data_IF_133212584763
#
_entry.id   IF_133212584763
#
_cell.length_a   1.000
_cell.length_b   1.000
_cell.length_c   1.000
_cell.angle_alpha   90.00
_cell.angle_beta   90.00
_cell.angle_gamma   90.00
#
_symmetry.space_group_name_H-M   'P 1'
#
loop_
_entity.id
_entity.type
_entity.pdbx_description
1 polymer ?
#
# COMPACT_ATOMS: atom_id res chain seq x y z
N UNK A 1 53.23 -6.71 -49.58
CA UNK A 1 53.35 -5.28 -48.82
C UNK A 1 51.53 -5.10 -48.40
N UNK A 2 51.02 -5.60 -47.52
CA UNK A 2 50.63 -5.18 -46.10
C UNK A 2 49.58 -4.44 -45.78
N UNK A 3 48.39 -4.95 -45.36
CA UNK A 3 47.73 -4.53 -43.70
C UNK A 3 47.65 -3.63 -43.98
N UNK A 4 46.10 -2.54 -43.97
CA UNK A 4 45.76 -3.30 -42.15
C UNK A 4 43.83 -3.17 -42.72
N UNK A 5 43.13 -3.53 -42.83
CA UNK A 5 42.14 -3.98 -40.97
C UNK A 5 41.97 -2.36 -40.49
N UNK A 6 40.90 -1.83 -40.59
CA UNK A 6 39.96 -1.18 -40.02
C UNK A 6 38.69 -1.66 -40.03
N UNK A 7 38.79 -2.39 -39.05
CA UNK A 7 37.13 -3.50 -38.76
C UNK A 7 36.79 -2.34 -37.45
N UNK A 8 35.21 -2.42 -37.82
CA UNK A 8 34.12 -1.90 -36.45
C UNK A 8 34.47 -1.90 -34.71
N UNK A 9 34.00 -0.94 -34.80
CA UNK A 9 33.85 -0.58 -33.53
C UNK A 9 31.88 0.13 -33.41
N UNK A 10 31.64 -1.09 -33.72
CA UNK A 10 30.16 -0.90 -33.18
C UNK A 10 30.10 -1.36 -32.01
N UNK A 11 30.65 -0.87 -30.57
CA UNK A 11 29.85 -0.81 -29.25
C UNK A 11 28.15 -0.77 -29.47
N UNK A 12 28.29 -2.12 -29.46
CA UNK A 12 26.88 -2.47 -28.91
C UNK A 12 26.32 -2.20 -28.02
N UNK A 13 25.11 -0.97 -27.32
CA UNK A 13 24.63 -0.53 -26.87
C UNK A 13 23.75 -1.75 -25.88
N UNK A 14 24.65 -2.23 -24.92
CA UNK A 14 23.78 -3.55 -24.36
C UNK A 14 23.05 -2.51 -22.64
N UNK A 15 22.58 -1.44 -23.64
CA UNK A 15 21.21 -1.67 -22.26
C UNK A 15 21.18 -2.52 -21.53
N UNK A 16 20.96 -2.14 -20.02
CA UNK A 16 20.54 -3.26 -19.07
C UNK A 16 18.63 -3.35 -19.68
N UNK A 17 18.16 -4.39 -19.80
CA UNK A 17 16.67 -4.68 -20.61
C UNK A 17 16.03 -4.19 -19.03
N UNK A 18 15.38 -2.93 -19.79
CA UNK A 18 14.35 -2.52 -18.52
C UNK A 18 12.84 -3.38 -18.75
N UNK A 19 12.61 -4.14 -18.02
CA UNK A 19 11.26 -4.88 -18.18
C UNK A 19 10.42 -4.25 -17.98
N UNK A 20 9.51 -3.59 -18.81
CA UNK A 20 8.09 -2.86 -18.10
C UNK A 20 7.36 -3.67 -16.88
N UNK A 21 7.76 -2.97 -15.65
CA UNK A 21 6.64 -3.33 -14.70
C UNK A 21 5.31 -3.39 -15.19
N UNK A 22 4.65 -4.79 -15.19
CA UNK A 22 3.17 -5.17 -15.62
C UNK A 22 3.03 -5.28 -14.42
N UNK A 23 1.31 -4.60 -14.54
CA UNK A 23 0.31 -4.32 -13.48
C UNK A 23 0.18 -5.89 -12.67
N UNK A 24 0.49 -6.40 -11.51
CA UNK A 24 0.63 -7.16 -10.68
C UNK A 24 -0.59 -8.04 -11.41
N UNK A 25 -0.92 -8.60 -11.81
CA UNK A 25 -1.78 -9.72 -12.49
C UNK A 25 -2.33 -10.58 -10.70
N UNK A 26 -3.42 -10.83 -10.30
CA UNK A 26 -4.36 -11.19 -9.26
C UNK A 26 -4.61 -12.55 -9.55
N UNK A 27 -3.93 -13.84 -8.85
CA UNK A 27 -3.93 -15.07 -9.35
C UNK A 27 -4.92 -15.83 -8.71
N UNK A 28 -6.33 -15.01 -8.52
CA UNK A 28 -7.70 -15.22 -8.00
C UNK A 28 -8.90 -14.67 -9.14
N UNK A 29 -10.31 -14.49 -9.21
CA UNK A 29 -11.06 -14.38 -9.69
C UNK A 29 -11.78 -13.54 -8.73
N UNK A 30 -12.23 -14.20 -7.78
CA UNK A 30 -13.45 -13.11 -6.64
C UNK A 30 -12.60 -12.70 -5.37
N UNK A 31 -12.74 -11.25 -4.82
CA UNK A 31 -12.52 -10.66 -3.52
C UNK A 31 -13.38 -10.31 -2.59
N UNK A 32 -13.77 -10.54 -1.28
CA UNK A 32 -13.98 -10.43 -0.86
C UNK A 32 -13.23 -9.00 0.42
N UNK A 33 -13.83 -8.11 0.83
CA UNK A 33 -13.15 -7.03 2.01
C UNK A 33 -14.07 -7.43 3.05
N UNK A 34 -13.27 -7.47 4.51
CA UNK A 34 -14.45 -7.53 5.38
C UNK A 34 -13.87 -6.90 6.97
N UNK A 35 -14.22 -6.42 7.83
CA UNK A 35 -13.83 -6.23 8.66
C UNK A 35 -13.02 -4.57 9.00
N UNK A 36 -13.51 -3.90 7.84
CA UNK A 36 -13.23 -2.15 7.62
C UNK A 36 -14.22 -1.64 8.25
N UNK A 37 -13.88 -0.69 9.06
CA UNK A 37 -14.41 0.21 9.49
C UNK A 37 -16.04 1.45 8.40
N UNK A 38 -16.51 1.70 9.00
CA UNK A 38 -17.66 2.06 8.26
C UNK A 38 -17.15 3.75 7.81
N UNK A 39 -17.12 3.70 6.48
CA UNK A 39 -16.55 4.90 5.83
C UNK A 39 -14.63 4.78 5.66
N UNK A 40 -14.63 3.85 5.39
CA UNK A 40 -13.04 3.31 5.57
C UNK A 40 -12.32 3.79 4.38
N UNK A 41 -11.18 4.82 4.26
CA UNK A 41 -10.18 5.53 3.55
C UNK A 41 -9.48 4.22 2.59
N UNK A 42 -9.00 3.26 3.33
CA UNK A 42 -8.40 1.95 2.82
C UNK A 42 -9.44 1.41 1.95
N UNK A 43 -10.38 0.67 2.91
CA UNK A 43 -11.77 0.30 1.65
C UNK A 43 -12.19 0.90 0.98
N UNK A 44 -12.12 2.09 0.77
CA UNK A 44 -12.54 3.05 -1.08
C UNK A 44 -11.24 2.86 -1.85
N UNK A 45 -10.43 3.18 -1.37
CA UNK A 45 -9.04 2.82 -1.72
C UNK A 45 -8.55 1.83 -2.84
N UNK A 46 -8.68 0.60 -1.68
CA UNK A 46 -8.47 -0.66 -2.45
C UNK A 46 -9.90 -0.94 -2.98
N UNK A 47 -11.03 -0.72 -3.02
CA UNK A 47 -11.80 -1.38 -4.33
C UNK A 47 -11.74 -0.24 -5.45
N UNK A 48 -11.44 0.94 -5.19
CA UNK A 48 -11.16 1.39 -6.52
C UNK A 48 -9.48 0.74 -6.98
N UNK A 49 -8.52 0.10 -6.25
CA UNK A 49 -7.72 -0.51 -7.35
C UNK A 49 -7.81 -1.41 -7.74
N UNK A 50 -9.11 -2.72 -6.78
CA UNK A 50 -9.38 -3.63 -7.58
C UNK A 50 -10.16 -3.78 -8.64
N UNK A 51 -10.96 -2.41 -8.79
CA UNK A 51 -11.79 -2.21 -9.95
C UNK A 51 -11.05 -1.74 -11.43
N UNK A 52 -9.68 -1.63 -11.38
CA UNK A 52 -8.52 -1.88 -12.62
C UNK A 52 -8.26 -3.17 -12.44
N UNK A 53 -8.51 -4.28 -11.87
CA UNK A 53 -8.13 -5.61 -12.34
C UNK A 53 -8.93 -6.29 -12.65
N UNK A 54 -9.30 -7.54 -13.36
CA UNK A 54 -10.25 -8.82 -13.82
C UNK A 54 -11.08 -8.62 -12.85
N UNK A 55 -10.63 -8.82 -11.28
CA UNK A 55 -10.84 -9.48 -10.33
C UNK A 55 -12.62 -9.00 -10.10
N UNK A 56 -13.56 -9.76 -9.51
CA UNK A 56 -14.48 -9.15 -9.35
C UNK A 56 -14.54 -8.90 -7.57
N UNK A 57 -15.39 -8.09 -6.78
CA UNK A 57 -15.47 -7.81 -5.90
C UNK A 57 -16.72 -8.35 -5.32
N UNK A 58 -17.14 -9.49 -4.39
CA UNK A 58 -18.28 -9.89 -3.69
C UNK A 58 -18.44 -9.52 -2.15
N UNK A 59 -20.05 -9.03 -1.46
CA UNK A 59 -19.92 -8.76 -0.74
C UNK A 59 -20.41 -10.13 -0.05
N UNK A 60 -21.17 -10.73 -0.09
CA UNK A 60 -20.72 -12.12 0.23
C UNK A 60 -19.49 -13.09 0.42
N UNK A 61 -18.40 -12.60 2.03
CA UNK A 61 -17.22 -13.81 1.71
C UNK A 61 -17.68 -15.14 1.22
N UNK A 62 -18.42 -15.71 1.41
CA UNK A 62 -18.70 -16.89 1.21
C UNK A 62 -18.78 -17.40 -0.32
N UNK A 63 -18.84 -16.63 -0.87
CA UNK A 63 -18.71 -16.15 -2.45
C UNK A 63 -16.82 -16.60 -3.37
N UNK A 64 -16.53 -15.79 -2.17
CA UNK A 64 -14.77 -15.86 -3.12
C UNK A 64 -13.87 -16.50 -2.87
N UNK A 65 -12.90 -16.36 -3.18
CA UNK A 65 -12.18 -17.48 -3.34
C UNK A 65 -10.98 -16.77 -2.70
N UNK A 66 -10.96 -15.23 -2.65
CA UNK A 66 -9.87 -15.09 -1.43
C UNK A 66 -10.82 -13.57 -0.55
N UNK A 67 -10.46 -14.17 0.89
CA UNK A 67 -11.03 -12.91 1.58
C UNK A 67 -9.70 -12.13 2.15
N UNK A 68 -9.97 -10.53 1.81
CA UNK A 68 -9.11 -9.82 2.87
C UNK A 68 -10.07 -9.61 3.96
N UNK A 69 -9.30 -10.10 5.27
CA UNK A 69 -9.88 -9.25 6.29
C UNK A 69 -9.06 -8.62 7.34
N UNK A 70 -9.54 -7.21 7.83
CA UNK A 70 -8.82 -6.41 8.73
C UNK A 70 -9.75 -7.11 10.20
N UNK A 71 -8.31 -6.90 10.60
CA UNK A 71 -8.43 -7.07 12.01
C UNK A 71 -8.50 -5.84 13.17
N UNK A 72 -7.90 -4.68 12.74
CA UNK A 72 -7.55 -3.31 13.02
C UNK A 72 -7.08 -2.52 11.97
N UNK A 73 -7.88 -1.47 12.04
CA UNK A 73 -7.98 -0.09 11.39
C UNK A 73 -7.47 1.35 12.70
N UNK A 74 -6.52 1.64 12.12
CA UNK A 74 -6.59 2.98 13.67
C UNK A 74 -5.52 3.97 12.90
N UNK A 75 -6.15 5.51 13.08
CA UNK A 75 -5.35 6.54 12.77
C UNK A 75 -4.86 7.31 13.98
N UNK A 76 -3.91 7.53 14.14
CA UNK A 76 -3.40 8.78 15.49
C UNK A 76 -2.62 9.47 15.03
N UNK A 77 -2.17 10.16 16.21
CA UNK A 77 -1.63 11.37 15.82
C UNK A 77 -1.43 11.72 17.37
N UNK A 78 0.33 11.82 17.23
CA UNK A 78 1.15 11.71 18.78
C UNK A 78 1.82 12.90 18.81
N UNK A 79 2.33 13.56 20.13
CA UNK A 79 3.02 14.38 19.90
C UNK A 79 4.28 14.10 20.40
N UNK A 80 5.72 14.14 19.46
CA UNK A 80 7.00 14.07 19.36
C UNK A 80 7.93 14.87 19.95
N UNK A 81 7.79 15.64 20.04
CA UNK A 81 8.98 16.90 20.50
C UNK A 81 7.90 18.46 21.20
N UNK A 82 8.15 18.87 21.90
CA UNK A 82 8.07 20.36 22.54
C UNK A 82 9.45 20.81 23.34
N UNK A 83 9.11 22.27 23.39
CA UNK A 83 10.10 22.95 24.05
C UNK A 83 10.21 22.90 25.46
N UNK A 84 10.95 23.61 26.16
CA UNK A 84 11.31 23.45 27.49
C UNK A 84 9.77 24.01 28.21
N UNK A 85 9.21 24.94 27.40
CA UNK A 85 8.32 25.56 28.45
C UNK A 85 6.68 24.80 27.72
N UNK A 86 6.83 23.71 27.29
CA UNK A 86 6.01 22.67 26.52
C UNK A 86 4.74 22.94 25.63
N UNK A 87 5.60 23.97 24.35
CA UNK A 87 4.69 24.35 23.29
C UNK A 87 5.25 23.14 22.30
N UNK A 88 4.16 22.58 21.57
CA UNK A 88 4.52 21.42 20.61
C UNK A 88 5.11 22.12 19.29
N UNK A 89 6.08 21.60 18.91
CA UNK A 89 6.90 21.32 17.89
C UNK A 89 6.72 20.55 16.70
N UNK A 90 7.09 19.19 17.11
CA UNK A 90 6.50 18.09 16.05
C UNK A 90 5.38 17.43 16.75
N UNK A 91 4.59 16.91 15.78
CA UNK A 91 3.59 15.40 15.36
C UNK A 91 3.84 14.79 14.54
N UNK A 92 3.40 13.44 15.21
CA UNK A 92 4.12 12.33 14.33
C UNK A 92 2.46 11.74 14.43
N UNK A 93 2.23 11.60 12.66
CA UNK A 93 1.36 11.34 12.17
C UNK A 93 1.41 9.55 12.50
N UNK A 94 0.30 8.37 12.47
CA UNK A 94 0.32 6.95 12.43
C UNK A 94 -0.99 6.34 11.48
N UNK A 95 -0.58 5.37 11.05
CA UNK A 95 -1.75 4.47 10.66
C UNK A 95 -1.61 3.31 10.59
N UNK A 96 -2.24 2.41 11.53
CA UNK A 96 -2.03 1.04 11.90
C UNK A 96 -3.16 0.20 11.24
N UNK A 97 -2.75 -0.78 10.47
CA UNK A 97 -3.41 -1.73 9.41
C UNK A 97 -3.28 -2.95 9.75
N UNK A 98 -3.85 -3.83 10.17
CA UNK A 98 -3.62 -5.14 11.01
C UNK A 98 -4.77 -6.14 9.88
N UNK A 99 -4.12 -6.67 8.53
CA UNK A 99 -5.23 -7.43 8.60
C UNK A 99 -4.83 -9.30 8.06
N UNK A 100 -5.48 -9.84 7.57
CA UNK A 100 -4.79 -11.47 7.27
C UNK A 100 -6.01 -11.78 5.76
N UNK A 101 -5.14 -12.65 5.07
CA UNK A 101 -5.69 -13.25 3.88
C UNK A 101 -5.89 -14.49 3.96
N UNK A 102 -7.48 -14.98 3.72
CA UNK A 102 -7.78 -16.19 3.50
C UNK A 102 -9.06 -16.59 2.99
N UNK A 103 -9.13 -17.99 2.48
CA UNK A 103 -10.13 -18.49 1.40
C UNK A 103 -11.75 -18.01 2.15
N UNK A 104 -12.62 -18.42 1.71
CA UNK A 104 -13.63 -18.69 2.04
C UNK A 104 -13.90 -19.63 2.93
N UNK A 105 -12.79 -20.64 2.83
CA UNK A 105 -13.12 -22.25 4.04
C UNK A 105 -12.56 -22.24 4.94
N UNK A 106 -11.95 -20.46 5.18
CA UNK A 106 -11.27 -20.26 6.41
C UNK A 106 -9.75 -20.68 6.73
N UNK A 107 -9.11 -21.24 5.19
CA UNK A 107 -7.15 -21.31 5.12
C UNK A 107 -6.95 -20.18 4.99
N UNK A 108 -5.89 -20.35 5.85
CA UNK A 108 -4.98 -18.89 6.20
C UNK A 108 -4.26 -18.81 4.98
N UNK A 109 -4.61 -18.10 3.64
CA UNK A 109 -3.36 -17.87 2.48
C UNK A 109 -1.97 -16.77 2.33
N UNK A 110 -2.37 -15.90 3.95
CA UNK A 110 -1.23 -14.89 4.34
C UNK A 110 -1.78 -14.29 6.01
N UNK A 111 -1.08 -15.29 6.92
CA UNK A 111 -1.42 -15.09 8.45
C UNK A 111 -1.15 -13.63 8.32
N UNK A 112 -1.31 -13.67 9.68
CA UNK A 112 -1.49 -11.80 10.44
C UNK A 112 -0.69 -11.18 9.82
N UNK A 113 -0.22 -9.93 9.06
CA UNK A 113 0.12 -8.50 8.78
C UNK A 113 0.20 -7.45 9.66
N UNK A 114 0.66 -7.25 10.30
CA UNK A 114 1.01 -5.60 10.52
C UNK A 114 1.41 -4.44 10.01
N UNK A 115 0.47 -3.69 9.47
CA UNK A 115 1.30 -2.55 8.99
C UNK A 115 0.97 -1.47 10.06
N UNK A 116 2.56 -0.71 9.54
CA UNK A 116 2.58 0.24 10.68
C UNK A 116 2.82 1.51 9.64
N UNK A 117 2.49 2.23 9.40
CA UNK A 117 2.88 3.77 8.76
C UNK A 117 3.11 5.07 9.68
N UNK A 118 4.07 5.41 9.56
CA UNK A 118 4.23 7.03 10.51
C UNK A 118 5.11 7.65 9.73
N UNK A 119 4.46 9.62 9.75
CA UNK A 119 4.93 10.85 9.02
C UNK A 119 5.05 11.67 10.40
N UNK A 120 6.09 12.17 10.09
CA UNK A 120 6.73 13.28 11.09
C UNK A 120 6.31 14.56 10.60
N UNK A 121 5.65 15.63 11.44
CA UNK A 121 5.07 16.95 10.80
C UNK A 121 5.46 17.93 11.81
N UNK A 122 6.22 19.23 11.42
CA UNK A 122 7.04 20.19 12.53
C UNK A 122 5.26 20.61 12.81
N UNK A 123 5.15 21.82 13.77
CA UNK A 123 3.82 22.05 14.21
C UNK A 123 4.07 23.41 14.13
N UNK A 124 3.65 25.30 14.33
CA UNK A 124 3.64 26.19 14.56
C UNK A 124 1.75 26.25 14.60
N UNK A 125 1.48 26.86 15.93
CA UNK A 125 0.08 27.58 16.56
C UNK A 125 -0.11 28.73 14.96
N UNK A 126 0.37 29.49 15.17
CA UNK A 126 0.58 30.45 14.22
C UNK A 126 -0.35 29.97 12.33
N UNK A 127 -0.12 28.64 12.03
CA UNK A 127 -0.01 28.17 10.74
C UNK A 127 -1.34 26.95 10.78
N UNK A 128 -2.24 27.10 12.31
CA UNK A 128 -2.80 25.90 12.32
C UNK A 128 -4.01 25.20 11.48
N UNK A 129 -4.45 26.00 10.64
CA UNK A 129 -4.78 25.76 9.34
C UNK A 129 -4.78 25.17 8.39
N UNK A 130 -3.38 25.52 7.92
CA UNK A 130 -2.43 24.93 6.28
C UNK A 130 -2.14 23.44 7.66
N UNK A 131 -1.17 23.52 8.64
CA UNK A 131 -1.08 22.29 9.30
C UNK A 131 -2.27 21.20 9.22
N UNK A 132 -2.79 21.41 9.19
CA UNK A 132 -4.19 20.48 8.89
C UNK A 132 -4.04 20.00 7.71
N UNK A 133 -4.21 21.12 6.79
CA UNK A 133 -4.29 20.68 5.22
C UNK A 133 -2.82 19.73 4.95
N UNK A 134 -2.08 19.86 5.85
CA UNK A 134 -0.64 19.19 5.59
C UNK A 134 -0.91 17.89 6.20
N UNK A 135 -1.29 17.67 7.22
CA UNK A 135 -1.79 16.73 8.09
C UNK A 135 -2.39 15.64 6.74
N UNK A 136 -3.78 16.34 6.94
CA UNK A 136 -4.55 15.27 5.45
C UNK A 136 -3.85 15.04 4.41
N UNK A 137 -3.30 15.72 3.82
CA UNK A 137 -2.35 15.31 2.43
C UNK A 137 -1.34 14.16 3.01
N UNK A 138 -0.44 14.29 4.30
CA UNK A 138 0.20 12.98 5.07
C UNK A 138 -0.53 11.74 5.21
N UNK A 139 -1.33 11.82 5.74
CA UNK A 139 -2.30 11.10 6.03
C UNK A 139 -3.13 10.53 4.75
N UNK A 140 -3.52 10.48 3.44
CA UNK A 140 -3.10 10.67 2.26
C UNK A 140 -2.58 9.90 1.77
N UNK A 141 -1.35 10.55 1.50
CA UNK A 141 -0.19 9.46 0.89
C UNK A 141 0.11 7.85 1.86
N UNK A 142 0.12 8.47 3.26
CA UNK A 142 0.03 6.75 4.26
C UNK A 142 -1.20 6.22 3.82
N UNK A 143 -2.27 6.20 3.00
CA UNK A 143 -3.26 5.51 3.15
C UNK A 143 -2.84 4.79 1.58
N UNK A 144 -2.34 5.54 0.26
CA UNK A 144 -1.94 5.48 -0.42
C UNK A 144 -1.26 4.01 -0.75
N UNK A 145 -0.03 4.56 0.24
CA UNK A 145 1.09 3.50 0.35
C UNK A 145 0.79 2.26 0.91
N UNK A 146 -0.42 2.00 2.08
CA UNK A 146 -0.70 0.89 2.74
C UNK A 146 -1.66 0.07 1.49
N UNK A 147 -2.69 1.02 1.09
CA UNK A 147 -3.60 -0.19 -0.26
C UNK A 147 -2.26 -0.34 -1.29
N UNK A 148 -0.86 0.19 -1.49
CA UNK A 148 -0.06 -0.65 -2.44
C UNK A 148 0.65 -1.39 -1.78
N UNK A 149 0.78 -1.48 -0.87
CA UNK A 149 1.57 -2.86 -0.18
C UNK A 149 0.32 -4.22 0.38
N UNK A 150 -0.96 -3.71 0.32
CA UNK A 150 -1.86 -4.96 0.29
C UNK A 150 -1.91 -5.38 -1.22
N UNK A 151 -1.98 -4.71 -2.33
CA UNK A 151 -2.09 -5.03 -3.43
C UNK A 151 -0.99 -5.73 -3.95
N UNK A 152 0.28 -5.47 -3.66
CA UNK A 152 1.30 -6.29 -3.86
C UNK A 152 1.45 -7.87 -3.23
N UNK A 153 0.79 -7.66 -1.77
CA UNK A 153 0.66 -8.72 -1.17
C UNK A 153 -0.61 -9.63 -1.69
N UNK A 154 -1.78 -9.21 -2.32
CA UNK A 154 -2.61 -9.75 -2.68
C UNK A 154 -2.59 -10.35 -3.99
N UNK A 155 -1.58 -10.12 -5.18
CA UNK A 155 -0.46 -10.65 -6.03
C UNK A 155 -0.06 -11.77 -5.89
N UNK A 156 0.64 -11.76 -4.77
CA UNK A 156 1.83 -13.00 -4.48
C UNK A 156 0.96 -13.25 -3.82
N UNK A 157 -0.57 -13.89 -3.50
CA UNK A 157 -1.10 -14.95 -2.70
C UNK A 157 -0.83 -16.32 -3.82
N UNK A 158 -0.90 -17.22 -3.10
CA UNK A 158 -1.06 -18.97 -3.82
C UNK A 158 -2.32 -19.68 -3.23
N UNK A 159 -3.52 -19.68 -4.17
CA UNK A 159 -4.38 -20.85 -3.94
C UNK A 159 -3.85 -22.20 -3.31
N UNK A 160 -4.59 -22.80 -2.37
CA UNK A 160 -4.00 -24.21 -2.60
C UNK A 160 -4.81 -25.05 -4.14
N UNK A 161 -4.52 -25.75 -4.27
CA UNK A 161 -4.65 -26.99 -5.63
C UNK A 161 -5.26 -27.78 -5.09
#
# INVERSE_FOLDING_TARGET
MDRRFALLGLAALAGCGFELRREPELPFKTLALTGFEPNSPLAAGLRRQIKRTPVQLVDDPARAEVVLEVLHEFRDRTVVASTSVGQVREFQLRLQFDYLIRTASGELLVPKVELRLARDMNYTEKDALPKEQEAANLYGAMHSDAIAQVMRRLAAVKLPT
#
